data_IF_048979367118
#
_entry.id   IF_048979367118
#
_cell.length_a   1.000
_cell.length_b   1.000
_cell.length_c   1.000
_cell.angle_alpha   90.00
_cell.angle_beta   90.00
_cell.angle_gamma   90.00
#
_symmetry.space_group_name_H-M   'P 1'
#
loop_
_entity.id
_entity.type
_entity.pdbx_description
1 polymer ?
#
# COMPACT_ATOMS: atom_id res chain seq x y z
N UNK A 1 7.97 -0.45 -28.71
CA UNK A 1 6.77 -0.45 -28.19
C UNK A 1 5.95 0.27 -27.58
N UNK A 2 4.76 0.36 -27.96
CA UNK A 2 4.47 1.72 -27.62
C UNK A 2 4.14 2.23 -26.05
N UNK A 3 4.22 3.77 -26.06
CA UNK A 3 4.18 3.94 -24.61
C UNK A 3 2.52 3.66 -23.98
N UNK A 4 2.30 3.16 -22.86
CA UNK A 4 1.12 3.40 -22.26
C UNK A 4 1.04 4.09 -21.89
N UNK A 5 -0.12 4.68 -22.87
CA UNK A 5 -1.15 5.82 -23.21
C UNK A 5 -2.55 6.09 -22.58
N UNK A 6 -3.33 4.94 -22.32
CA UNK A 6 -4.51 4.97 -22.48
C UNK A 6 -4.85 4.09 -21.28
N UNK A 7 -6.48 4.66 -20.75
CA UNK A 7 -7.29 3.48 -19.59
C UNK A 7 -7.18 2.32 -20.02
N UNK A 8 -6.84 1.71 -21.43
CA UNK A 8 -6.72 0.42 -21.89
C UNK A 8 -5.77 -0.54 -21.76
N UNK A 9 -4.41 0.73 -21.84
CA UNK A 9 -3.34 -0.29 -21.69
C UNK A 9 -3.35 -0.42 -19.72
N UNK A 10 -4.05 0.53 -18.77
CA UNK A 10 -4.28 0.00 -17.31
C UNK A 10 -4.75 -1.44 -17.59
N UNK A 11 -5.72 -1.27 -18.44
CA UNK A 11 -6.97 -2.83 -18.22
C UNK A 11 -6.33 -3.90 -18.49
N UNK A 12 -5.19 -3.56 -19.64
CA UNK A 12 -4.26 -5.07 -19.81
C UNK A 12 -3.12 -5.30 -18.72
N UNK A 13 -2.52 -4.40 -17.75
CA UNK A 13 -2.06 -4.52 -16.91
C UNK A 13 -2.70 -5.30 -16.01
N UNK A 14 -4.00 -4.56 -15.37
CA UNK A 14 -4.89 -4.93 -14.65
C UNK A 14 -5.46 -6.80 -14.89
N UNK A 15 -5.23 -6.59 -15.73
CA UNK A 15 -5.75 -8.20 -16.48
C UNK A 15 -4.38 -8.80 -16.73
N UNK A 16 -3.47 -8.72 -15.10
CA UNK A 16 -2.58 -10.15 -15.48
C UNK A 16 -3.78 -11.40 -15.58
N UNK A 17 -3.96 -12.32 -15.54
CA UNK A 17 -4.79 -13.33 -15.64
C UNK A 17 -4.74 -13.88 -14.19
N UNK A 18 -5.41 -12.92 -13.35
CA UNK A 18 -5.93 -13.46 -12.22
C UNK A 18 -7.20 -14.63 -12.56
N UNK A 19 -7.06 -15.07 -11.60
CA UNK A 19 -8.46 -16.01 -11.73
C UNK A 19 -9.58 -15.58 -11.17
N UNK A 20 -9.86 -14.16 -10.40
CA UNK A 20 -10.64 -13.55 -10.14
C UNK A 20 -10.91 -12.60 -11.26
N UNK A 21 -11.92 -12.26 -11.97
CA UNK A 21 -12.07 -11.47 -12.95
C UNK A 21 -12.43 -9.78 -11.82
N UNK A 22 -10.91 -8.91 -11.77
CA UNK A 22 -11.32 -7.77 -11.08
C UNK A 22 -12.51 -6.78 -11.77
N UNK A 23 -13.76 -6.38 -10.97
CA UNK A 23 -14.19 -5.59 -11.06
C UNK A 23 -14.76 -4.57 -10.37
N UNK A 24 -14.93 -2.81 -10.61
CA UNK A 24 -15.42 -2.22 -9.65
C UNK A 24 -15.88 -2.69 -8.54
N UNK A 25 -15.85 -2.31 -7.29
CA UNK A 25 -14.79 -1.64 -6.43
C UNK A 25 -13.63 -2.59 -6.12
N UNK A 26 -13.12 -3.76 -7.03
CA UNK A 26 -11.45 -4.48 -6.16
C UNK A 26 -10.34 -3.57 -7.34
N UNK A 27 -10.74 -2.84 -8.16
CA UNK A 27 -9.50 -2.02 -8.65
C UNK A 27 -9.39 -0.86 -7.67
N UNK A 28 -8.21 -0.49 -8.03
CA UNK A 28 -7.32 0.93 -7.22
C UNK A 28 -8.41 2.46 -7.52
N UNK A 29 -8.84 3.03 -6.81
CA UNK A 29 -9.72 4.02 -6.75
C UNK A 29 -8.65 5.23 -7.48
N UNK A 30 -8.65 5.42 -8.95
CA UNK A 30 -8.35 6.27 -9.39
C UNK A 30 -8.44 7.44 -9.77
N UNK A 31 -9.63 7.61 -8.93
CA UNK A 31 -10.61 8.78 -9.14
C UNK A 31 -10.92 9.58 -11.35
N UNK A 32 -10.67 8.08 -11.88
CA UNK A 32 -10.94 8.35 -12.88
C UNK A 32 -12.42 8.91 -13.07
N UNK A 33 -13.57 8.30 -12.65
CA UNK A 33 -14.64 8.75 -12.71
C UNK A 33 -14.96 10.53 -11.98
N UNK A 34 -14.02 10.68 -11.32
CA UNK A 34 -13.78 12.24 -10.75
C UNK A 34 -13.10 13.03 -11.14
N UNK A 35 -12.48 13.09 -12.30
CA UNK A 35 -11.28 13.40 -12.80
C UNK A 35 -10.07 14.22 -11.46
N UNK A 36 -10.62 13.93 -10.31
CA UNK A 36 -9.73 14.42 -9.47
C UNK A 36 -8.02 14.32 -9.59
N UNK A 37 -7.46 13.23 -10.08
CA UNK A 37 -5.87 12.94 -9.44
C UNK A 37 -5.27 12.90 -10.91
N UNK A 38 -5.54 13.98 -11.66
CA UNK A 38 -4.03 13.18 -13.12
C UNK A 38 -3.38 13.28 -12.82
N UNK A 39 -2.01 13.94 -12.37
CA UNK A 39 -1.05 14.09 -12.13
C UNK A 39 -0.49 12.87 -11.35
N UNK A 40 -0.93 12.52 -10.09
CA UNK A 40 -0.84 10.55 -9.71
C UNK A 40 -0.78 9.56 -10.07
N UNK A 41 -1.98 9.65 -10.95
CA UNK A 41 -2.65 8.60 -12.18
C UNK A 41 -1.13 8.60 -13.15
N UNK A 42 -0.94 9.95 -13.72
CA UNK A 42 0.87 10.01 -14.50
C UNK A 42 1.50 9.35 -14.08
N UNK A 43 2.01 9.91 -12.19
CA UNK A 43 2.76 9.37 -11.65
C UNK A 43 2.92 7.71 -11.75
N UNK A 44 1.91 7.21 -11.27
CA UNK A 44 1.46 5.85 -11.66
C UNK A 44 1.88 4.81 -12.26
N UNK A 45 1.56 5.46 -13.46
CA UNK A 45 1.77 4.93 -15.08
C UNK A 45 3.21 5.20 -15.34
N UNK A 46 4.23 6.21 -15.09
CA UNK A 46 5.10 6.56 -15.77
C UNK A 46 6.18 5.47 -14.98
N UNK A 47 6.09 5.16 -13.58
CA UNK A 47 6.50 3.97 -12.72
C UNK A 47 6.69 2.29 -14.01
N UNK A 48 5.98 2.37 -14.85
CA UNK A 48 6.07 1.18 -15.37
C UNK A 48 6.71 1.25 -16.93
N UNK A 49 6.59 2.92 -17.34
CA UNK A 49 6.95 2.79 -18.84
C UNK A 49 8.21 2.34 -19.42
N UNK A 50 8.87 1.97 -18.71
CA UNK A 50 10.69 1.96 -18.69
C UNK A 50 10.94 0.42 -18.19
N UNK A 51 9.91 -0.60 -18.18
CA UNK A 51 10.36 -1.50 -16.67
C UNK A 51 11.34 -2.77 -17.71
N UNK A 52 10.96 -3.18 -18.99
CA UNK A 52 11.66 -3.91 -19.87
C UNK A 52 13.16 -3.39 -19.52
N UNK A 53 13.56 -2.05 -19.38
CA UNK A 53 14.93 -1.43 -19.50
C UNK A 53 15.68 -2.29 -17.81
N UNK A 54 15.08 -2.42 -16.98
CA UNK A 54 15.58 -2.46 -15.55
C UNK A 54 15.82 -3.98 -15.30
N UNK A 55 17.16 -4.13 -14.47
CA UNK A 55 17.57 -5.23 -14.49
C UNK A 55 16.28 -6.22 -13.57
N UNK A 56 15.86 -5.50 -12.23
CA UNK A 56 14.92 -6.04 -11.31
C UNK A 56 13.74 -4.54 -11.07
N UNK A 57 12.48 -5.44 -10.83
CA UNK A 57 11.99 -4.46 -10.15
C UNK A 57 11.52 -5.38 -8.74
N UNK A 58 11.42 -4.18 -7.90
CA UNK A 58 11.55 -4.48 -6.36
C UNK A 58 10.09 -4.44 -5.90
N UNK A 59 9.47 -5.33 -5.18
CA UNK A 59 7.79 -5.54 -4.09
C UNK A 59 8.20 -5.45 -2.65
N UNK A 60 7.48 -4.56 -1.77
CA UNK A 60 7.71 -4.38 -0.51
C UNK A 60 6.22 -5.62 -0.28
N UNK A 61 6.82 -6.98 -0.59
CA UNK A 61 5.67 -7.98 -0.13
C UNK A 61 6.44 -9.36 0.10
N UNK A 62 5.81 -10.56 0.15
CA UNK A 62 6.37 -11.59 -0.05
C UNK A 62 5.52 -12.37 -0.74
N UNK A 63 6.20 -13.62 -0.90
CA UNK A 63 5.17 -14.72 -2.04
C UNK A 63 4.63 -15.10 -1.48
N UNK A 64 4.41 -15.92 -0.19
CA UNK A 64 3.27 -16.26 0.22
C UNK A 64 2.21 -15.38 0.52
N UNK A 65 1.81 -13.86 0.93
CA UNK A 65 1.35 -13.07 0.38
C UNK A 65 0.34 -13.01 -1.23
N UNK A 66 1.43 -13.15 -1.78
CA UNK A 66 0.68 -12.89 -3.17
C UNK A 66 1.53 -13.83 -4.53
N UNK A 67 1.00 -14.99 -4.08
CA UNK A 67 1.88 -15.81 -4.53
C UNK A 67 1.81 -16.04 -6.30
N UNK A 68 0.22 -15.89 -6.65
CA UNK A 68 -0.48 -15.93 -7.85
C UNK A 68 0.29 -14.88 -8.57
N UNK A 69 0.19 -13.58 -8.12
CA UNK A 69 0.00 -12.60 -9.10
C UNK A 69 1.84 -12.44 -8.98
N UNK A 70 2.54 -12.76 -7.86
CA UNK A 70 3.98 -12.79 -8.67
C UNK A 70 4.43 -13.82 -9.23
N UNK A 71 3.83 -14.93 -9.28
CA UNK A 71 4.01 -15.61 -10.19
C UNK A 71 3.98 -15.64 -11.26
N UNK A 72 3.28 -14.62 -12.29
CA UNK A 72 2.30 -14.43 -13.15
C UNK A 72 3.32 -13.29 -13.44
N UNK A 73 4.03 -11.92 -12.72
CA UNK A 73 4.52 -11.26 -12.70
C UNK A 73 6.06 -11.79 -13.42
N UNK A 74 6.56 -12.63 -12.65
CA UNK A 74 7.54 -12.70 -13.04
C UNK A 74 7.93 -13.78 -14.36
N UNK A 75 6.83 -14.06 -15.16
CA UNK A 75 6.73 -14.49 -16.38
C UNK A 75 7.21 -13.39 -17.24
N UNK A 76 7.03 -12.46 -17.00
CA UNK A 76 7.23 -11.34 -18.01
C UNK A 76 8.46 -10.41 -18.17
N UNK A 77 8.75 -10.11 -16.35
CA UNK A 77 9.33 -9.13 -15.77
C UNK A 77 9.89 -9.95 -14.83
N UNK A 78 11.54 -9.21 -14.55
CA UNK A 78 12.93 -9.71 -13.66
C UNK A 78 12.19 -9.29 -12.44
N UNK A 79 11.59 -9.34 -11.34
CA UNK A 79 10.63 -9.41 -10.27
C UNK A 79 10.78 -9.80 -9.34
N UNK A 80 10.93 -9.21 -8.10
CA UNK A 80 11.57 -10.01 -7.14
C UNK A 80 10.69 -9.13 -5.63
N UNK A 81 10.11 -9.89 -4.63
CA UNK A 81 9.24 -9.36 -3.41
C UNK A 81 10.54 -9.47 -2.45
N UNK A 82 10.67 -8.36 -2.01
CA UNK A 82 12.00 -8.01 -0.88
C UNK A 82 11.49 -7.84 0.55
N UNK A 83 10.10 -8.83 0.93
CA UNK A 83 9.44 -9.00 2.30
C UNK A 83 8.96 -7.82 2.71
N UNK A 84 8.23 -7.89 3.72
CA UNK A 84 7.64 -6.54 4.74
C UNK A 84 8.67 -5.82 4.88
N UNK A 85 8.97 -4.19 5.00
CA UNK A 85 9.69 -3.36 5.47
C UNK A 85 9.63 -2.96 7.21
N UNK A 86 8.82 -3.80 7.78
CA UNK A 86 8.56 -3.60 9.34
C UNK A 86 9.79 -4.05 9.74
N UNK A 87 10.38 -3.52 10.81
CA UNK A 87 12.01 -3.71 11.43
C UNK A 87 11.94 -4.46 11.68
N UNK A 88 13.00 -4.73 11.80
CA UNK A 88 13.47 -6.79 12.28
C UNK A 88 13.14 -6.98 13.38
N UNK A 89 13.53 -5.93 14.68
CA UNK A 89 12.84 -6.45 15.80
C UNK A 89 11.60 -7.15 15.88
N UNK A 90 10.67 -6.77 14.61
CA UNK A 90 9.75 -7.28 15.22
C UNK A 90 9.19 -8.76 13.97
N UNK A 91 10.22 -8.89 13.34
CA UNK A 91 10.38 -10.29 12.49
C UNK A 91 11.24 -11.43 13.26
N UNK A 92 12.40 -11.15 12.10
CA UNK A 92 13.42 -12.09 12.20
C UNK A 92 14.79 -11.52 12.98
N UNK A 93 14.66 -11.01 13.86
CA UNK A 93 15.76 -9.67 14.59
C UNK A 93 17.10 -10.49 14.42
N UNK A 94 17.22 -10.33 13.00
CA UNK A 94 18.60 -10.23 12.45
C UNK A 94 19.65 -9.14 12.26
N UNK A 95 18.86 -7.91 12.57
CA UNK A 95 19.40 -6.50 12.53
C UNK A 95 19.02 -5.95 14.23
N UNK A 96 20.10 -5.70 14.90
CA UNK A 96 19.98 -5.66 16.61
C UNK A 96 19.32 -3.95 16.36
N UNK A 97 19.92 -3.06 15.25
CA UNK A 97 19.83 -1.68 15.33
C UNK A 97 18.65 -1.09 14.86
N UNK A 98 18.04 -2.49 14.00
CA UNK A 98 16.51 -1.87 13.24
C UNK A 98 15.08 -2.18 14.24
N UNK A 99 14.87 -0.91 15.06
CA UNK A 99 13.84 -1.12 16.35
C UNK A 99 12.83 -0.80 16.12
N UNK A 100 12.47 0.82 14.93
CA UNK A 100 11.84 1.44 14.71
C UNK A 100 12.03 1.81 13.64
N UNK A 101 10.81 2.57 12.47
CA UNK A 101 10.49 3.36 11.37
C UNK A 101 11.82 5.00 11.75
N UNK A 102 13.15 5.07 11.31
CA UNK A 102 13.72 6.05 11.81
C UNK A 102 13.55 7.69 11.07
N UNK A 103 12.31 7.43 10.21
CA UNK A 103 12.02 8.62 9.18
C UNK A 103 10.28 9.14 9.10
N UNK A 104 10.47 10.10 10.05
CA UNK A 104 9.31 10.59 9.92
C UNK A 104 8.58 11.97 9.82
N UNK A 105 7.71 11.91 9.02
CA UNK A 105 7.77 13.28 8.60
C UNK A 105 6.77 13.75 10.08
N UNK A 106 5.87 13.45 10.38
CA UNK A 106 5.10 14.05 12.00
C UNK A 106 5.78 13.55 12.92
N UNK A 107 6.06 14.58 14.14
CA UNK A 107 6.57 14.05 15.45
C UNK A 107 6.02 12.79 16.17
N UNK A 108 6.41 12.12 16.32
CA UNK A 108 5.79 11.17 16.77
C UNK A 108 5.38 11.18 18.37
N UNK A 109 4.22 10.70 19.14
CA UNK A 109 3.73 10.74 20.63
C UNK A 109 4.06 9.48 21.16
N UNK A 110 5.09 8.95 21.10
CA UNK A 110 4.83 7.08 21.14
C UNK A 110 4.86 7.30 22.92
N UNK A 111 5.72 8.03 23.89
CA UNK A 111 5.83 7.46 25.09
C UNK A 111 4.05 7.40 25.62
N UNK A 112 3.84 8.73 25.81
CA UNK A 112 2.07 9.26 26.00
C UNK A 112 1.17 8.47 25.78
N UNK A 113 1.12 7.59 24.47
CA UNK A 113 0.17 6.44 23.46
C UNK A 113 0.99 5.45 24.16
N UNK A 114 1.52 4.83 24.62
CA UNK A 114 1.71 3.29 24.89
C UNK A 114 1.97 3.35 26.16
N UNK A 115 2.25 4.21 26.74
CA UNK A 115 1.72 4.33 29.05
C UNK A 115 0.52 4.20 28.76
N UNK A 116 -0.33 5.35 28.02
CA UNK A 116 -1.40 4.87 28.24
C UNK A 116 -2.72 3.41 27.70
N UNK A 117 -2.25 3.52 26.48
CA UNK A 117 -2.61 1.60 25.71
C UNK A 117 -2.28 0.68 27.31
N UNK A 118 -1.24 0.70 27.39
CA UNK A 118 -0.76 -0.39 29.29
C UNK A 118 -1.79 -0.38 30.01
N UNK A 119 -2.47 0.41 30.01
CA UNK A 119 -3.81 0.85 31.33
C UNK A 119 -4.97 0.35 30.87
N UNK A 120 -4.96 -0.05 29.43
CA UNK A 120 -5.80 -0.90 29.23
C UNK A 120 -5.92 -2.30 29.08
N UNK A 121 -7.65 -2.83 29.26
CA UNK A 121 -7.73 -4.58 29.40
C UNK A 121 -7.16 -4.65 27.55
N UNK A 122 -6.30 -6.13 27.72
CA UNK A 122 -6.11 -7.07 26.53
C UNK A 122 -7.15 -7.04 25.96
N UNK A 123 -6.81 -6.76 24.38
CA UNK A 123 -8.18 -6.78 23.49
C UNK A 123 -9.60 -6.00 23.56
N UNK A 124 -9.22 -4.95 24.48
CA UNK A 124 -10.63 -3.82 24.64
C UNK A 124 -10.77 -2.72 23.63
N UNK A 125 -9.25 -2.52 22.87
CA UNK A 125 -9.46 -1.11 22.02
C UNK A 125 -8.92 -1.51 20.93
N UNK A 126 -10.03 -0.70 19.96
CA UNK A 126 -9.88 -0.38 18.65
C UNK A 126 -8.95 0.73 18.10
N UNK A 127 -7.91 0.36 17.07
CA UNK A 127 -7.14 1.16 16.46
C UNK A 127 -7.61 1.70 15.31
N UNK A 128 -8.09 2.67 15.39
CA UNK A 128 -8.80 4.01 14.19
C UNK A 128 -7.45 4.66 13.59
N UNK A 129 -7.17 4.33 11.61
CA UNK A 129 -5.40 5.66 11.76
C UNK A 129 -6.28 5.68 9.94
N UNK A 130 -6.39 6.92 9.22
CA UNK A 130 -6.09 6.84 8.09
C UNK A 130 -5.08 7.32 7.39
N UNK A 131 -3.87 6.85 8.10
CA UNK A 131 -2.65 7.38 7.44
C UNK A 131 -2.14 8.91 7.49
N UNK A 132 -1.03 9.21 6.48
CA UNK A 132 -0.24 10.41 6.27
C UNK A 132 -0.95 10.73 5.59
N UNK A 133 -2.27 10.93 4.49
CA UNK A 133 -2.35 11.62 3.44
C UNK A 133 -3.83 11.50 3.28
N UNK A 134 -4.83 10.50 4.00
CA UNK A 134 -5.83 10.73 3.74
C UNK A 134 -6.83 11.63 4.58
N UNK A 135 -7.37 12.51 3.74
CA UNK A 135 -8.64 13.83 4.25
C UNK A 135 -9.97 13.40 4.45
N UNK A 136 -10.59 13.21 5.55
CA UNK A 136 -12.03 13.06 5.53
C UNK A 136 -12.72 14.38 5.85
N UNK A 137 -14.10 14.63 5.22
CA UNK A 137 -14.80 15.85 5.41
C UNK A 137 -15.71 15.81 6.89
N UNK A 138 -16.54 16.41 7.00
CA UNK A 138 -16.75 16.94 8.07
C UNK A 138 -17.88 15.70 8.52
N UNK A 139 -18.39 15.66 7.29
CA UNK A 139 -20.10 14.27 7.83
C UNK A 139 -19.51 13.05 7.89
N UNK A 140 -18.32 12.95 7.39
CA UNK A 140 -17.31 11.30 7.40
C UNK A 140 -16.69 11.50 8.79
N UNK A 141 -16.30 12.40 9.71
CA UNK A 141 -15.70 12.61 10.64
C UNK A 141 -16.57 12.82 12.05
N UNK A 142 -18.08 13.53 11.41
CA UNK A 142 -19.18 13.12 12.50
C UNK A 142 -19.68 11.88 12.49
N UNK A 143 -19.76 11.45 11.43
CA UNK A 143 -20.10 9.68 11.36
C UNK A 143 -19.04 8.39 12.24
N UNK A 144 -18.19 8.98 11.77
CA UNK A 144 -16.89 8.46 12.58
C UNK A 144 -16.60 8.34 14.07
N UNK A 145 -17.07 9.46 14.29
CA UNK A 145 -17.21 10.01 15.58
C UNK A 145 -18.35 9.21 16.94
N UNK A 146 -19.39 9.32 16.20
CA UNK A 146 -20.84 8.71 16.74
C UNK A 146 -20.60 7.25 16.60
N UNK A 147 -19.60 6.75 15.41
CA UNK A 147 -19.68 4.90 15.59
C UNK A 147 -18.59 4.23 16.93
N UNK A 148 -17.55 5.50 17.36
CA UNK A 148 -16.88 5.22 18.09
C UNK A 148 -17.05 5.53 19.84
N UNK A 149 -18.22 6.22 19.90
CA UNK A 149 -18.57 6.94 21.32
C UNK A 149 -19.13 5.85 22.39
#
# INVERSE_FOLDING_TARGET
>A
MKSLQTIEDLELLLCLKSPAALRAPTVPSMGLESGRFPVILRLILGQVSNIEKVDWVRFNSFDELEDEVAKELTKRYSVKTIRSTVPSMYLDKHLEDDIDYGFNLFKPYKDFCLNWLNTKETRSMVYVSFWSVAVLNAEQMEELAWWLK
#
